data_IF_212388759136
#
_entry.id   IF_212388759136
#
_cell.length_a   1.000
_cell.length_b   1.000
_cell.length_c   1.000
_cell.angle_alpha   90.00
_cell.angle_beta   90.00
_cell.angle_gamma   90.00
#
_symmetry.space_group_name_H-M   'P 1'
#
loop_
_entity.id
_entity.type
_entity.pdbx_description
1 polymer ?
#
# COMPACT_ATOMS: atom_id res chain seq x y z
N UNK A 1 -1.06 -9.49 -12.56
CA UNK A 1 -0.54 -9.16 -10.63
C UNK A 1 -1.25 -9.92 -9.98
N UNK A 2 -0.29 -10.63 -8.86
CA UNK A 2 -0.77 -11.30 -8.08
C UNK A 2 -0.42 -10.62 -6.94
N UNK A 3 -1.41 -10.45 -6.11
CA UNK A 3 -1.44 -9.42 -4.96
C UNK A 3 -1.30 -10.61 -3.84
N UNK A 4 -0.65 -10.38 -2.74
CA UNK A 4 -0.76 -11.24 -2.05
C UNK A 4 -1.21 -11.25 -0.71
N UNK A 5 -1.99 -11.70 0.23
CA UNK A 5 -2.88 -11.41 1.16
C UNK A 5 -2.64 -11.82 2.36
N UNK A 6 -2.22 -11.29 3.93
CA UNK A 6 -1.68 -11.75 4.78
C UNK A 6 -2.43 -11.29 5.84
N UNK A 7 -2.35 -12.49 6.67
CA UNK A 7 -3.04 -12.42 8.69
C UNK A 7 -2.16 -11.35 9.15
N UNK A 8 -1.12 -11.16 8.92
CA UNK A 8 -0.21 -10.32 9.95
C UNK A 8 1.25 -9.64 8.87
N UNK A 9 1.39 -8.92 8.82
CA UNK A 9 2.70 -8.02 7.87
C UNK A 9 3.87 -8.52 8.72
N UNK A 10 4.45 -9.93 7.15
CA UNK A 10 5.82 -10.62 7.62
C UNK A 10 6.67 -9.72 8.00
N UNK A 11 7.69 -10.43 8.43
CA UNK A 11 8.82 -9.74 9.43
C UNK A 11 9.97 -9.43 8.44
N UNK A 12 10.72 -8.29 8.65
CA UNK A 12 11.34 -7.57 7.48
C UNK A 12 12.49 -8.49 6.87
N UNK A 13 11.97 -8.65 5.58
CA UNK A 13 12.92 -9.20 4.90
C UNK A 13 13.45 -8.85 3.61
N UNK A 14 14.79 -8.18 2.93
CA UNK A 14 15.13 -7.49 2.05
C UNK A 14 15.04 -8.67 0.57
N UNK A 15 14.10 -7.93 0.03
CA UNK A 15 13.87 -8.29 -1.24
C UNK A 15 14.86 -7.72 -2.60
N UNK A 16 15.50 -8.70 -3.23
CA UNK A 16 16.43 -7.20 -4.14
C UNK A 16 15.31 -7.47 -5.23
N UNK A 17 14.83 -6.49 -5.99
CA UNK A 17 14.15 -6.29 -6.86
C UNK A 17 14.88 -5.06 -8.18
N UNK A 18 14.83 -5.84 -9.39
CA UNK A 18 15.70 -5.29 -10.91
C UNK A 18 15.17 -4.03 -10.71
N UNK A 19 15.69 -3.00 -11.27
CA UNK A 19 15.15 -1.74 -11.72
C UNK A 19 14.96 -1.84 -12.99
N UNK A 20 13.75 -1.40 -13.69
CA UNK A 20 13.37 -1.43 -15.36
C UNK A 20 12.27 -0.02 -15.41
N UNK A 21 13.32 0.96 -16.32
CA UNK A 21 12.93 2.30 -16.36
C UNK A 21 11.77 2.48 -17.52
N UNK A 22 10.72 2.16 -17.78
CA UNK A 22 9.70 2.48 -18.63
C UNK A 22 8.99 3.44 -18.47
N UNK A 23 7.81 4.93 -19.49
CA UNK A 23 7.58 5.71 -18.97
C UNK A 23 6.16 5.16 -19.54
N UNK A 24 5.26 4.61 -18.26
CA UNK A 24 3.91 4.30 -18.33
C UNK A 24 2.74 5.49 -17.95
N UNK A 25 1.96 4.65 -19.44
CA UNK A 25 0.40 5.18 -19.87
C UNK A 25 -0.02 5.78 -18.62
N UNK A 26 -0.48 6.92 -18.14
CA UNK A 26 -1.51 7.31 -17.16
C UNK A 26 -2.84 6.59 -17.19
N UNK A 27 -2.91 5.98 -17.80
CA UNK A 27 -4.43 4.58 -17.99
C UNK A 27 -3.93 3.51 -17.43
N UNK A 28 -2.94 2.95 -17.50
CA UNK A 28 -2.49 1.72 -16.87
C UNK A 28 -2.07 1.98 -15.43
N UNK A 29 -1.45 2.70 -14.91
CA UNK A 29 -1.69 3.70 -13.90
C UNK A 29 -2.84 3.78 -12.66
N UNK A 30 -3.79 4.33 -13.50
CA UNK A 30 -5.05 4.14 -12.99
C UNK A 30 -5.23 2.60 -12.38
N UNK A 31 -5.41 1.86 -13.42
CA UNK A 31 -5.88 0.39 -13.16
C UNK A 31 -5.30 -0.43 -12.20
N UNK A 32 -4.21 -0.30 -12.16
CA UNK A 32 -3.17 -0.53 -11.54
C UNK A 32 -3.51 -0.24 -10.13
N UNK A 33 -3.65 0.60 -10.14
CA UNK A 33 -4.33 1.38 -8.35
C UNK A 33 -5.91 0.83 -8.42
N UNK A 34 -6.76 0.69 -9.43
CA UNK A 34 -7.64 0.67 -8.83
C UNK A 34 -7.67 -1.30 -8.24
N UNK A 35 -6.97 -1.80 -9.26
CA UNK A 35 -6.90 -3.32 -9.06
C UNK A 35 -6.37 -3.30 -7.28
N UNK A 36 -5.35 -2.96 -7.11
CA UNK A 36 -5.46 -2.63 -5.39
C UNK A 36 -5.80 -2.09 -4.46
N UNK A 37 -6.83 -1.32 -4.89
CA UNK A 37 -7.84 -0.89 -3.96
C UNK A 37 -8.67 -1.87 -4.22
N UNK A 38 -9.39 -2.36 -5.03
CA UNK A 38 -9.97 -3.79 -5.10
C UNK A 38 -10.14 -4.92 -4.08
N UNK A 39 -8.40 -5.53 -4.10
CA UNK A 39 -8.14 -6.75 -3.48
C UNK A 39 -8.25 -6.33 -2.00
N UNK A 40 -7.65 -4.81 -1.48
CA UNK A 40 -8.05 -4.34 -0.14
C UNK A 40 -9.68 -4.67 0.22
N UNK A 41 -10.67 -3.83 -0.71
CA UNK A 41 -12.11 -4.05 0.11
C UNK A 41 -12.49 -5.61 0.00
N UNK A 42 -11.94 -6.51 -1.13
CA UNK A 42 -12.34 -7.69 -1.35
C UNK A 42 -11.94 -8.29 0.35
N UNK A 43 -11.10 -8.37 0.91
CA UNK A 43 -10.32 -8.85 2.00
C UNK A 43 -10.48 -7.66 3.17
N UNK A 44 -11.47 -7.61 3.93
CA UNK A 44 -11.77 -6.48 4.65
C UNK A 44 -11.05 -7.38 5.92
N UNK A 45 -10.22 -6.15 7.00
CA UNK A 45 -9.32 -6.92 7.82
C UNK A 45 -7.74 -7.49 7.80
N UNK A 46 -7.92 -7.47 6.48
CA UNK A 46 -6.38 -8.43 5.74
C UNK A 46 -5.72 -7.41 5.62
N UNK A 47 -4.25 -7.93 5.58
CA UNK A 47 -3.37 -7.41 4.70
C UNK A 47 -2.92 -7.81 3.49
N UNK A 48 -3.48 -6.40 2.15
CA UNK A 48 -2.95 -6.76 1.01
C UNK A 48 -1.81 -6.09 0.92
N UNK A 49 -0.35 -7.00 0.71
CA UNK A 49 1.12 -6.39 0.04
C UNK A 49 1.00 -5.75 -1.03
N UNK A 50 1.72 -4.73 -1.64
CA UNK A 50 1.87 -4.44 -3.03
C UNK A 50 3.42 -3.64 -3.26
N UNK A 51 4.35 -3.99 -4.58
CA UNK A 51 5.36 -3.19 -4.37
C UNK A 51 5.04 -1.65 -4.83
N UNK A 52 6.13 -0.58 -5.41
CA UNK A 52 6.47 0.69 -5.70
C UNK A 52 5.76 0.04 -6.91
N UNK A 53 6.04 -0.71 -7.83
CA UNK A 53 6.06 -1.14 -9.55
C UNK A 53 4.25 -1.41 -9.80
N UNK A 54 3.64 -2.32 -8.46
CA UNK A 54 2.56 -2.58 -8.40
C UNK A 54 1.02 -1.27 -8.26
N UNK A 55 1.66 -0.54 -7.47
CA UNK A 55 1.08 0.69 -7.15
C UNK A 55 0.79 1.31 -8.07
N UNK A 56 2.25 1.51 -8.91
CA UNK A 56 2.74 2.83 -9.49
C UNK A 56 4.06 2.33 -10.75
N UNK A 57 3.41 1.58 -11.63
CA UNK A 57 3.88 0.50 -12.82
C UNK A 57 5.20 1.63 -13.86
N UNK A 58 6.25 1.48 -13.59
CA UNK A 58 6.99 2.71 -14.57
C UNK A 58 8.02 3.26 -13.85
N UNK A 59 7.39 3.22 -12.54
CA UNK A 59 8.20 3.97 -11.46
C UNK A 59 9.42 3.64 -10.92
N UNK A 60 10.41 2.79 -11.17
CA UNK A 60 11.64 2.57 -10.27
C UNK A 60 12.80 3.57 -9.86
N UNK A 61 12.59 3.56 -8.57
CA UNK A 61 13.64 4.41 -8.36
C UNK A 61 14.79 3.70 -8.32
N UNK A 62 16.30 4.51 -8.73
CA UNK A 62 17.08 3.98 -9.03
C UNK A 62 18.20 3.42 -7.34
N UNK A 63 17.45 3.59 -6.03
CA UNK A 63 18.30 3.23 -5.01
C UNK A 63 16.75 2.56 -3.59
N UNK A 64 17.06 1.69 -3.17
CA UNK A 64 15.93 1.42 -2.38
C UNK A 64 15.79 1.99 -1.19
N UNK A 65 16.14 2.62 -0.62
CA UNK A 65 16.21 4.24 0.06
C UNK A 65 14.82 5.09 -0.50
N UNK A 66 15.17 5.36 -1.55
CA UNK A 66 13.81 6.13 -2.39
C UNK A 66 12.89 5.30 -2.36
N UNK A 67 12.74 4.03 -3.34
CA UNK A 67 11.74 3.19 -3.32
C UNK A 67 10.99 3.33 -1.73
N UNK A 68 11.90 3.30 -0.49
CA UNK A 68 10.91 3.13 0.89
C UNK A 68 10.32 4.77 1.07
N UNK A 69 11.03 5.66 0.92
CA UNK A 69 10.25 7.01 0.73
C UNK A 69 9.29 7.17 0.06
N UNK A 70 9.03 6.99 -0.87
CA UNK A 70 7.76 7.05 -1.90
C UNK A 70 6.65 6.04 -1.15
N UNK A 71 6.98 4.87 -1.35
CA UNK A 71 6.06 3.73 -0.40
C UNK A 71 5.95 4.32 0.90
N UNK A 72 6.43 5.28 1.92
CA UNK A 72 6.36 6.12 2.96
C UNK A 72 5.48 7.27 2.81
N UNK A 73 5.64 7.96 1.45
CA UNK A 73 4.67 8.68 1.31
C UNK A 73 3.26 8.52 1.08
N UNK A 74 3.59 7.45 0.35
CA UNK A 74 1.71 6.70 -0.10
C UNK A 74 1.13 6.10 1.22
N UNK A 75 1.70 5.36 2.17
CA UNK A 75 1.01 4.53 3.61
C UNK A 75 0.73 6.05 3.65
N UNK A 76 1.51 7.39 4.09
CA UNK A 76 0.67 8.14 5.00
C UNK A 76 0.00 9.26 3.65
N UNK A 77 -0.18 8.79 2.37
CA UNK A 77 -1.29 9.69 2.03
C UNK A 77 -2.69 8.69 2.36
N UNK A 78 -2.22 7.32 2.14
CA UNK A 78 -3.36 6.49 2.78
C UNK A 78 -3.63 5.90 3.78
N UNK A 79 -3.17 6.24 5.01
CA UNK A 79 -3.62 6.70 6.41
C UNK A 79 -4.58 7.62 6.46
N UNK A 80 -4.37 8.71 5.57
CA UNK A 80 -4.87 10.30 6.18
C UNK A 80 -6.29 9.92 5.05
N UNK A 81 -6.65 9.25 4.74
CA UNK A 81 -7.74 8.62 3.85
C UNK A 81 -7.63 9.14 1.92
N UNK A 82 -6.46 9.82 1.96
CA UNK A 82 -6.17 10.28 0.72
C UNK A 82 -5.55 9.05 -0.47
N UNK A 83 -5.52 9.41 -1.58
CA UNK A 83 -4.86 8.75 -2.77
C UNK A 83 -4.16 7.35 -2.39
N UNK A 84 -4.09 6.32 -3.00
CA UNK A 84 -5.47 5.91 -4.19
C UNK A 84 -7.20 5.97 -3.32
N UNK A 85 -7.03 5.71 -2.25
CA UNK A 85 -8.03 5.54 -1.28
C UNK A 85 -9.02 6.54 -1.00
N UNK A 86 -9.60 7.12 -1.53
CA UNK A 86 -10.18 8.43 -1.45
C UNK A 86 -11.78 8.21 -1.18
N UNK A 87 -12.37 8.11 -0.14
CA UNK A 87 -13.97 7.06 0.82
C UNK A 87 -14.17 7.41 1.61
N UNK A 88 -15.01 6.44 1.89
CA UNK A 88 -15.81 7.20 3.90
C UNK A 88 -15.18 5.61 4.26
N UNK A 89 -14.01 5.11 4.15
CA UNK A 89 -13.67 3.97 4.88
C UNK A 89 -12.18 4.57 5.22
N UNK A 90 -11.69 3.56 6.78
CA UNK A 90 -10.37 3.98 7.31
C UNK A 90 -9.68 2.62 6.70
N UNK A 91 -8.37 3.17 6.24
CA UNK A 91 -7.32 2.62 6.34
C UNK A 91 -6.30 2.40 7.10
N UNK A 92 -5.73 1.31 7.27
CA UNK A 92 -4.07 1.32 7.96
C UNK A 92 -3.30 0.76 6.98
N UNK A 93 -2.28 1.56 6.98
CA UNK A 93 -1.31 1.45 6.01
C UNK A 93 0.19 1.31 6.66
N UNK A 94 1.14 0.61 6.31
CA UNK A 94 2.53 0.27 6.74
C UNK A 94 3.40 -0.06 5.88
N UNK A 95 4.66 0.73 5.76
CA UNK A 95 5.78 -0.02 4.69
C UNK A 95 6.80 -1.20 5.62
N UNK A 96 7.10 -1.90 4.98
CA UNK A 96 8.33 -2.70 5.14
C UNK A 96 8.82 -3.45 3.71
N UNK A 97 10.04 -3.59 4.21
CA UNK A 97 11.14 -3.92 3.13
C UNK A 97 10.74 -3.75 1.31
N UNK A 98 10.35 -2.05 1.48
CA UNK A 98 9.95 -1.70 0.04
C UNK A 98 8.59 -2.13 -0.37
N UNK A 99 7.99 -2.52 0.61
CA UNK A 99 6.50 -3.61 0.49
C UNK A 99 5.37 -2.46 1.06
N UNK A 100 4.37 -1.93 0.30
CA UNK A 100 3.12 -1.53 1.17
C UNK A 100 2.20 -2.45 1.34
N UNK A 101 1.61 -2.29 2.91
CA UNK A 101 1.12 -3.41 3.23
C UNK A 101 0.16 -2.19 3.65
N UNK A 102 -1.36 -2.76 3.10
CA UNK A 102 -2.83 -1.69 3.44
C UNK A 102 -3.88 -2.85 3.70
N UNK A 103 -4.48 -2.52 5.13
CA UNK A 103 -5.66 -3.21 4.99
C UNK A 103 -6.80 -1.96 5.48
N UNK A 104 -8.34 -2.53 4.89
CA UNK A 104 -9.19 -1.77 5.22
C UNK A 104 -9.56 -2.35 6.23
N UNK A 105 -9.76 -1.06 7.65
CA UNK A 105 -10.39 -1.09 9.25
C UNK A 105 -11.80 -1.43 8.88
N UNK A 106 -12.09 -2.21 9.65
CA UNK A 106 -13.54 -2.77 9.73
C UNK A 106 -14.09 -1.78 11.05
N UNK A 107 -15.20 -1.15 10.39
CA UNK A 107 -16.17 0.36 11.31
C UNK A 107 -15.91 -0.74 12.71
N UNK A 108 -15.73 -1.39 13.56
CA UNK A 108 -15.92 -2.31 14.95
C UNK A 108 -14.55 -1.62 15.25
N UNK A 109 -13.41 -1.65 14.71
CA UNK A 109 -12.03 -1.19 15.00
C UNK A 109 -11.54 0.13 14.92
N UNK A 110 -12.81 1.21 14.13
CA UNK A 110 -12.40 2.62 14.13
C UNK A 110 -12.93 3.07 15.77
N UNK A 111 -13.71 2.36 16.26
CA UNK A 111 -14.05 2.89 18.25
C UNK A 111 -13.10 1.89 18.83
N UNK A 112 -11.86 1.37 18.59
CA UNK A 112 -11.01 0.88 19.75
C UNK A 112 -9.88 1.72 19.93
N UNK A 113 -9.46 2.70 19.03
CA UNK A 113 -8.51 3.70 19.14
C UNK A 113 -8.92 4.74 19.97
N UNK A 114 -9.40 4.65 20.89
CA UNK A 114 -9.76 6.01 21.74
C UNK A 114 -8.76 6.42 22.21
N UNK A 115 -8.44 7.79 22.50
CA UNK A 115 -7.75 8.82 22.59
C UNK A 115 -6.31 7.71 24.25
N UNK A 116 -5.40 7.20 23.90
CA UNK A 116 -4.57 6.85 24.64
C UNK A 116 -4.36 8.40 25.37
N UNK A 117 -4.97 8.17 26.78
CA UNK A 117 -4.54 9.26 27.62
C UNK A 117 -3.45 9.36 28.15
N UNK A 118 -2.84 10.89 28.07
CA UNK A 118 -1.29 11.20 28.71
C UNK A 118 -1.40 10.12 29.79
#
# INVERSE_FOLDING_TARGET
MAFEIHESPPPNKNLDIPPTSDPVDSYELYRARAAYMQAVHDHPGMWVSATLEDVRPGTTDKSPTATRRHLKGLARAINRGHYPFSGQHAYRCVVRDNIIYTRLIPGEEMYNNGPTNP
#
